data_IF_652469068676
#
_entry.id   IF_652469068676
#
_cell.length_a   1.000
_cell.length_b   1.000
_cell.length_c   1.000
_cell.angle_alpha   90.00
_cell.angle_beta   90.00
_cell.angle_gamma   90.00
#
_symmetry.space_group_name_H-M   'P 1'
#
loop_
_entity.id
_entity.type
_entity.pdbx_description
1 polymer ?
#
# COMPACT_ATOMS: atom_id res chain seq x y z
N UNK A 1 23.48 9.99 -3.15
CA UNK A 1 22.02 10.36 -2.84
C UNK A 1 21.98 10.41 -1.47
N UNK A 2 21.35 11.59 -1.08
CA UNK A 2 20.34 11.66 0.09
C UNK A 2 19.10 11.27 0.23
N UNK A 3 18.86 10.06 0.65
CA UNK A 3 17.54 9.77 0.79
C UNK A 3 16.81 10.66 2.43
N UNK A 4 15.71 11.16 2.42
CA UNK A 4 15.39 11.33 2.99
C UNK A 4 15.25 10.70 4.14
N UNK A 5 15.66 11.00 5.26
CA UNK A 5 14.33 10.37 6.74
C UNK A 5 13.39 11.38 6.98
N UNK A 6 11.92 10.82 6.84
CA UNK A 6 10.63 11.23 7.53
C UNK A 6 9.86 10.35 8.62
N UNK A 7 9.10 10.77 8.87
CA UNK A 7 8.00 10.24 10.09
C UNK A 7 6.94 9.57 8.89
N UNK A 8 6.60 8.79 9.45
CA UNK A 8 5.18 8.30 9.14
C UNK A 8 4.21 9.03 8.84
N UNK A 9 4.12 9.59 9.69
CA UNK A 9 2.99 11.03 9.63
C UNK A 9 3.30 11.89 8.16
N UNK A 10 4.58 12.47 8.41
CA UNK A 10 5.10 13.11 6.82
C UNK A 10 4.84 12.51 5.93
N UNK A 11 5.04 11.44 5.44
CA UNK A 11 5.11 9.89 4.87
C UNK A 11 3.41 10.17 4.06
N UNK A 12 2.83 10.12 5.23
CA UNK A 12 1.02 10.09 4.88
C UNK A 12 0.67 11.79 4.59
N UNK A 13 1.18 12.40 4.82
CA UNK A 13 0.84 13.80 4.73
C UNK A 13 1.04 14.04 2.81
N UNK A 14 1.61 13.21 2.18
CA UNK A 14 1.89 13.79 0.80
C UNK A 14 0.99 12.93 0.23
N UNK A 15 0.62 12.07 0.36
CA UNK A 15 -0.57 11.05 0.25
C UNK A 15 -1.77 11.42 -0.18
N UNK A 16 -2.37 11.63 -1.43
CA UNK A 16 -3.51 12.08 -2.36
C UNK A 16 -4.89 11.27 -2.07
N UNK A 17 -5.85 11.94 -1.88
CA UNK A 17 -6.97 11.24 -2.12
C UNK A 17 -7.10 10.73 -3.82
N UNK A 18 -7.31 9.33 -3.93
CA UNK A 18 -7.57 8.70 -5.13
C UNK A 18 -6.32 8.01 -5.46
N UNK A 19 -4.97 8.28 -4.82
CA UNK A 19 -3.77 8.31 -5.30
C UNK A 19 -4.23 6.38 -5.16
N UNK A 20 -3.16 5.97 -6.12
CA UNK A 20 -2.83 4.15 -6.21
C UNK A 20 -1.70 3.98 -5.34
N UNK A 21 -1.81 3.10 -3.98
CA UNK A 21 -0.60 2.85 -3.34
C UNK A 21 -0.08 1.23 -3.70
N UNK A 22 0.91 1.20 -4.29
CA UNK A 22 1.38 -0.33 -4.17
C UNK A 22 2.05 -0.73 -2.71
N UNK A 23 1.47 -1.76 -2.49
CA UNK A 23 1.83 -2.05 -0.65
C UNK A 23 2.84 -3.69 -0.87
N UNK A 24 4.00 -3.94 -0.86
CA UNK A 24 5.12 -4.76 -0.74
C UNK A 24 4.39 -5.73 0.83
N UNK A 25 4.84 -7.25 0.93
CA UNK A 25 4.46 -7.54 1.98
C UNK A 25 3.89 -9.02 1.31
N UNK A 26 3.55 -10.11 2.17
CA UNK A 26 2.91 -11.26 2.22
C UNK A 26 2.29 -11.78 4.15
N UNK A 27 1.41 -11.51 3.47
CA UNK A 27 0.49 -11.75 4.54
C UNK A 27 1.05 -10.33 5.87
N UNK A 28 1.44 -11.02 7.34
CA UNK A 28 1.89 -10.23 8.53
C UNK A 28 3.50 -9.82 7.85
N UNK A 29 4.03 -10.78 7.12
CA UNK A 29 5.53 -10.36 6.78
C UNK A 29 5.55 -9.87 5.55
N UNK A 30 6.88 -8.49 5.99
CA UNK A 30 7.02 -7.37 5.29
C UNK A 30 6.12 -6.23 5.08
N UNK A 31 4.76 -7.02 6.02
CA UNK A 31 3.73 -5.84 5.77
C UNK A 31 4.50 -4.93 6.59
N UNK A 32 3.98 -2.99 5.54
CA UNK A 32 4.03 -1.83 6.41
C UNK A 32 3.53 -1.92 7.54
N UNK A 33 4.64 -1.55 8.96
CA UNK A 33 3.41 -1.09 10.08
C UNK A 33 3.13 0.51 10.80
N UNK A 34 3.95 1.46 10.15
CA UNK A 34 4.06 2.36 10.50
C UNK A 34 3.14 3.49 9.43
N UNK A 35 3.49 3.44 8.12
CA UNK A 35 2.97 3.78 7.50
C UNK A 35 1.30 3.98 7.36
N UNK A 36 0.80 2.82 7.27
CA UNK A 36 -0.39 2.33 7.17
C UNK A 36 -1.44 3.06 8.09
N UNK A 37 -0.94 2.71 9.64
CA UNK A 37 -1.77 3.71 10.21
C UNK A 37 -1.73 5.04 10.63
N UNK A 38 -0.64 5.77 10.13
CA UNK A 38 -0.30 6.95 9.60
C UNK A 38 -1.27 7.49 8.41
N UNK A 39 -1.41 6.94 7.43
CA UNK A 39 -2.74 7.09 6.36
C UNK A 39 -4.02 7.26 7.06
N UNK A 40 -4.44 5.72 7.69
CA UNK A 40 -5.77 5.74 8.46
C UNK A 40 -5.99 6.52 9.29
N UNK A 41 -4.89 7.30 9.98
CA UNK A 41 -5.39 8.67 11.21
C UNK A 41 -5.29 9.46 10.34
N UNK A 42 -5.06 10.20 8.95
CA UNK A 42 -5.00 10.97 7.97
C UNK A 42 -6.37 10.53 7.68
N UNK A 43 -6.99 9.62 7.44
CA UNK A 43 -8.37 9.64 6.75
C UNK A 43 -9.02 10.05 7.66
N UNK A 44 -9.01 9.41 8.61
CA UNK A 44 -10.12 9.78 9.85
C UNK A 44 -10.65 11.57 10.18
N UNK A 45 -9.39 11.85 9.76
CA UNK A 45 -9.08 13.43 10.01
C UNK A 45 -9.97 14.52 9.18
N UNK A 46 -9.64 13.94 7.54
CA UNK A 46 -10.23 14.31 6.60
C UNK A 46 -11.84 13.99 6.64
N UNK A 47 -12.03 12.75 6.69
CA UNK A 47 -13.43 12.40 6.91
C UNK A 47 -14.14 13.54 8.44
N UNK A 48 -13.54 13.69 9.27
CA UNK A 48 -14.39 14.63 10.45
C UNK A 48 -14.15 16.07 10.31
N UNK A 49 -13.53 16.29 8.81
CA UNK A 49 -13.36 17.47 8.56
C UNK A 49 -14.83 17.79 7.64
N UNK A 50 -15.32 16.67 7.04
CA UNK A 50 -15.70 16.50 5.94
C UNK A 50 -15.19 16.43 4.84
N UNK A 51 -14.16 15.90 4.55
CA UNK A 51 -13.24 16.31 3.15
C UNK A 51 -13.49 14.30 2.76
N UNK A 52 -13.66 14.12 1.57
CA UNK A 52 -13.68 12.83 1.18
C UNK A 52 -11.86 12.21 0.98
N UNK A 53 -11.37 11.62 1.27
CA UNK A 53 -9.94 10.71 1.64
C UNK A 53 -10.52 9.32 1.46
N UNK A 54 -10.30 8.68 0.25
CA UNK A 54 -9.50 7.25 -0.07
C UNK A 54 -8.25 6.59 -1.25
N UNK A 55 -8.12 5.98 -0.88
CA UNK A 55 -6.99 5.57 -2.16
C UNK A 55 -6.99 4.03 -2.53
N UNK A 56 -6.60 4.16 -3.35
CA UNK A 56 -6.74 2.15 -4.07
C UNK A 56 -5.61 2.04 -3.89
N UNK A 57 -5.35 0.83 -3.25
CA UNK A 57 -4.28 -0.28 -3.03
C UNK A 57 -4.28 -1.09 -3.63
N UNK A 58 -2.93 -1.75 -4.20
CA UNK A 58 -2.46 -3.07 -4.94
C UNK A 58 -1.64 -3.98 -3.85
N UNK A 59 -1.73 -4.89 -3.72
CA UNK A 59 -0.40 -5.47 -2.98
C UNK A 59 -0.76 -7.11 -4.18
N UNK A 60 0.72 -7.56 -3.70
CA UNK A 60 0.84 -9.06 -4.38
C UNK A 60 -0.29 -10.37 -3.83
N UNK A 61 -0.62 -10.26 -2.47
CA UNK A 61 -1.00 -10.88 -1.82
C UNK A 61 -1.52 -10.40 -0.46
N UNK A 62 -2.53 -10.82 0.17
CA UNK A 62 -3.59 -10.44 1.34
C UNK A 62 -2.23 -9.76 2.17
N UNK A 63 -1.81 -8.72 2.70
CA UNK A 63 -1.35 -8.50 3.87
C UNK A 63 -1.75 -8.22 5.05
N UNK A 64 -3.12 -8.41 5.26
CA UNK A 64 -3.18 -8.12 6.82
C UNK A 64 -3.87 -7.02 7.40
N UNK A 65 -3.92 -7.01 9.11
CA UNK A 65 -4.55 -6.14 9.96
C UNK A 65 -3.45 -4.81 9.62
N UNK A 66 -2.40 -4.75 9.37
CA UNK A 66 -1.72 -2.75 9.37
C UNK A 66 -1.96 -2.64 8.17
N UNK A 67 -2.58 -3.47 7.02
CA UNK A 67 -3.03 -2.36 5.74
C UNK A 67 -4.43 -2.59 5.64
N UNK A 68 -4.94 -3.52 5.08
CA UNK A 68 -6.64 -3.94 5.07
C UNK A 68 -7.48 -3.60 6.22
N UNK A 69 -6.89 -4.06 7.59
CA UNK A 69 -7.49 -3.60 8.29
C UNK A 69 -7.78 -2.21 8.54
N UNK A 70 -6.54 -2.05 9.50
CA UNK A 70 -6.21 -0.48 9.64
C UNK A 70 -6.90 0.28 8.57
N UNK A 71 -7.16 0.10 7.46
CA UNK A 71 -7.30 1.17 6.08
C UNK A 71 -9.16 1.04 6.03
N UNK A 72 -9.88 -0.02 6.11
CA UNK A 72 -10.82 -0.52 5.87
C UNK A 72 -11.71 -0.20 7.29
N UNK A 73 -11.11 -0.18 8.11
CA UNK A 73 -11.77 0.03 9.59
C UNK A 73 -12.16 1.55 9.99
N UNK A 74 -11.36 2.77 8.72
CA UNK A 74 -11.43 4.14 8.87
C UNK A 74 -12.24 4.21 7.24
N UNK A 75 -12.89 3.16 6.51
CA UNK A 75 -13.13 3.79 5.22
C UNK A 75 -12.36 4.41 3.78
N UNK A 76 -10.88 4.12 4.70
CA UNK A 76 -9.82 5.07 3.62
C UNK A 76 -9.40 3.75 2.42
N UNK A 77 -10.41 3.07 2.15
CA UNK A 77 -9.69 2.39 0.24
C UNK A 77 -11.54 2.64 -0.54
N UNK A 78 -11.04 2.76 -1.70
CA UNK A 78 -12.22 2.96 -3.01
C UNK A 78 -11.61 1.69 -3.44
N UNK A 79 -10.34 1.41 -3.92
CA UNK A 79 -10.22 0.06 -4.55
C UNK A 79 -9.04 -0.41 -4.31
N UNK A 80 -9.78 -2.28 -3.61
CA UNK A 80 -8.65 -3.16 -3.42
C UNK A 80 -8.21 -3.75 -4.32
N UNK A 81 -6.99 -4.30 -4.95
CA UNK A 81 -6.13 -5.61 -5.65
C UNK A 81 -5.19 -5.87 -4.71
N UNK A 82 -5.31 -7.77 -5.19
CA UNK A 82 -6.28 -8.52 -5.43
C UNK A 82 -7.02 -8.74 -4.43
N UNK A 83 -7.52 -9.83 -4.28
CA UNK A 83 -8.34 -10.45 -3.10
C UNK A 83 -7.74 -10.70 -1.53
N UNK A 84 -8.37 -9.82 -0.69
CA UNK A 84 -7.82 -9.97 0.95
C UNK A 84 -8.86 -10.46 1.89
N UNK A 85 -8.07 -11.32 3.10
CA UNK A 85 -8.64 -12.53 3.81
C UNK A 85 -9.32 -11.58 4.95
N UNK A 86 -8.42 -10.55 5.07
CA UNK A 86 -9.44 -9.53 6.61
C UNK A 86 -10.58 -9.22 6.78
N UNK A 87 -11.17 -9.55 8.02
CA UNK A 87 -12.49 -9.80 8.05
C UNK A 87 -12.98 -8.10 7.82
N UNK A 88 -12.35 -6.96 7.96
CA UNK A 88 -12.74 -5.91 8.06
C UNK A 88 -12.87 -5.54 6.34
N UNK A 89 -11.83 -5.82 5.39
CA UNK A 89 -12.34 -5.35 3.96
C UNK A 89 -13.00 -6.18 3.42
N UNK A 90 -13.22 -7.56 4.22
CA UNK A 90 -14.79 -8.42 3.31
C UNK A 90 -15.45 -7.57 4.19
N UNK A 91 -15.76 -7.23 5.22
CA UNK A 91 -17.56 -6.00 5.13
C UNK A 91 -17.53 -5.36 4.54
N UNK A 92 -16.22 -4.49 4.27
CA UNK A 92 -15.96 -3.76 2.81
C UNK A 92 -16.85 -3.22 1.48
N UNK A 93 -16.44 -4.93 0.91
CA UNK A 93 -16.46 -5.44 -0.15
C UNK A 93 -18.42 -5.83 -0.18
N UNK A 94 -18.64 -6.17 0.96
CA UNK A 94 -19.94 -7.12 1.01
C UNK A 94 -20.99 -5.62 1.47
N UNK A 95 -20.54 -4.55 1.53
CA UNK A 95 -21.52 -3.80 2.35
C UNK A 95 -20.78 -2.73 0.65
N UNK A 96 -20.41 -3.16 0.21
CA UNK A 96 -20.38 -2.06 -1.37
C UNK A 96 -19.43 -0.92 -1.19
N UNK A 97 -18.93 -0.95 0.11
CA UNK A 97 -18.10 0.76 0.11
C UNK A 97 -16.58 0.37 -0.33
N UNK A 98 -16.00 -0.80 -0.78
CA UNK A 98 -14.78 -0.71 -1.47
C UNK A 98 -14.93 -1.68 -2.40
N UNK A 99 -14.54 -1.30 -3.41
CA UNK A 99 -14.36 -1.59 -5.28
C UNK A 99 -13.13 -2.98 -5.17
N UNK A 100 -13.42 -4.29 -5.38
CA UNK A 100 -12.38 -4.79 -5.53
C UNK A 100 -12.34 -5.47 -6.78
N UNK A 101 -11.00 -6.22 -7.03
CA UNK A 101 -11.00 -6.73 -8.47
C UNK A 101 -10.06 -7.99 -8.10
N UNK A 102 -10.12 -8.91 -8.28
CA UNK A 102 -9.99 -10.81 -8.46
C UNK A 102 -8.87 -10.95 -9.13
N UNK A 103 -7.47 -11.42 -8.98
CA UNK A 103 -6.92 -11.63 -9.47
C UNK A 103 -5.98 -12.79 -9.51
N UNK A 104 -5.50 -13.94 -10.30
CA UNK A 104 -4.76 -14.54 -9.83
C UNK A 104 -3.56 -14.10 -9.21
N UNK A 105 -2.55 -14.54 -8.36
CA UNK A 105 -1.41 -14.21 -7.54
C UNK A 105 -0.48 -14.23 -8.80
N UNK A 106 0.07 -14.90 -9.52
CA UNK A 106 0.85 -15.02 -10.95
C UNK A 106 0.90 -14.07 -11.48
N UNK A 107 -0.84 -13.23 -11.93
CA UNK A 107 -0.81 -12.07 -12.90
C UNK A 107 -0.67 -10.97 -12.44
N UNK A 108 -0.96 -10.83 -11.10
CA UNK A 108 -1.02 -9.56 -10.83
C UNK A 108 0.10 -8.58 -11.08
N UNK A 109 1.02 -9.53 -11.04
CA UNK A 109 2.69 -8.28 -11.31
C UNK A 109 2.85 -7.96 -12.49
N UNK A 110 2.74 -9.08 -13.81
CA UNK A 110 2.37 -8.82 -15.07
C UNK A 110 1.49 -7.36 -15.32
N UNK A 111 -0.02 -7.59 -14.72
CA UNK A 111 -0.67 -7.07 -15.08
C UNK A 111 -0.82 -5.56 -14.30
N UNK A 112 -0.08 -5.18 -13.41
CA UNK A 112 0.70 -3.89 -12.78
C UNK A 112 1.65 -3.45 -14.27
N UNK A 113 2.13 -4.33 -14.53
CA UNK A 113 3.86 -3.81 -15.36
C UNK A 113 2.88 -3.12 -16.75
N UNK A 114 2.07 -3.96 -17.13
CA UNK A 114 1.14 -3.42 -18.84
C UNK A 114 0.25 -2.35 -18.34
N UNK A 115 0.08 -2.09 -17.24
CA UNK A 115 -1.01 -0.90 -16.80
C UNK A 115 -2.63 -1.00 -16.66
N UNK A 116 -2.67 -2.47 -16.67
CA UNK A 116 -3.97 -3.17 -16.55
C UNK A 116 -4.70 -2.52 -15.59
N UNK A 117 -4.22 -2.89 -14.03
CA UNK A 117 -4.41 -2.39 -12.69
C UNK A 117 -4.35 -0.88 -12.47
N UNK A 118 -3.82 -0.33 -13.18
CA UNK A 118 -3.93 1.05 -13.26
C UNK A 118 -2.56 1.78 -12.93
N UNK A 119 -2.24 2.65 -12.31
CA UNK A 119 -0.74 3.14 -11.96
C UNK A 119 -0.28 3.12 -10.57
N UNK A 120 0.83 3.36 -10.07
CA UNK A 120 1.32 2.96 -8.69
C UNK A 120 1.74 4.24 -8.89
N UNK A 121 1.19 5.24 -7.62
CA UNK A 121 1.33 6.45 -7.75
C UNK A 121 2.49 6.56 -5.96
N UNK A 122 1.96 5.37 -5.20
CA UNK A 122 3.32 5.46 -4.45
C UNK A 122 3.75 3.74 -4.16
N UNK A 123 4.94 3.79 -3.80
CA UNK A 123 5.47 2.31 -3.42
C UNK A 123 6.00 2.31 -2.22
N UNK A 124 5.12 1.22 -1.20
CA UNK A 124 5.35 1.38 0.23
C UNK A 124 6.07 -0.30 0.57
N UNK A 125 7.38 0.17 1.08
CA UNK A 125 7.90 -1.66 1.11
C UNK A 125 8.03 -1.42 3.04
N UNK A 126 8.31 -2.69 3.34
CA UNK A 126 9.32 -2.99 4.59
C UNK A 126 10.50 -2.99 4.32
N UNK A 127 11.75 -2.38 4.63
CA UNK A 127 13.04 -2.97 4.56
C UNK A 127 13.96 -3.53 6.22
N UNK A 128 14.62 -3.96 5.90
CA UNK A 128 15.73 -5.09 6.86
C UNK A 128 16.48 -3.24 6.91
N UNK A 129 16.88 -2.99 5.80
CA UNK A 129 18.20 -2.51 6.23
C UNK A 129 18.49 -1.48 4.59
N UNK A 130 18.68 -0.15 4.80
CA UNK A 130 19.14 0.62 3.77
C UNK A 130 20.84 1.35 3.59
N UNK A 131 21.18 0.78 2.87
CA UNK A 131 23.13 0.90 2.39
C UNK A 131 23.11 2.05 1.13
N UNK A 132 23.65 2.96 1.20
CA UNK A 132 24.88 3.66 -0.10
C UNK A 132 25.77 2.63 -0.13
N UNK A 133 25.87 1.89 -1.34
CA UNK A 133 26.91 1.39 -1.72
C UNK A 133 27.00 1.89 -2.73
N UNK A 134 28.83 2.24 -2.68
CA UNK A 134 29.34 3.40 -4.74
C UNK A 134 28.34 4.24 -5.52
N UNK A 135 27.73 4.62 -4.35
CA UNK A 135 26.43 6.21 -5.04
C UNK A 135 25.14 5.31 -5.23
N UNK A 136 24.83 4.10 -4.94
CA UNK A 136 23.82 3.35 -4.97
C UNK A 136 23.12 3.18 -3.78
N UNK A 137 21.87 3.35 -3.89
CA UNK A 137 20.92 2.53 -2.95
C UNK A 137 20.47 1.44 -3.11
N UNK A 138 21.09 0.86 -2.04
CA UNK A 138 20.26 -1.10 -1.49
C UNK A 138 19.40 -0.71 -0.24
N UNK A 139 18.54 -1.38 -0.99
CA UNK A 139 17.40 -1.60 0.00
C UNK A 139 17.48 -3.40 0.06
N UNK A 140 17.80 -3.98 1.52
CA UNK A 140 17.37 -5.44 1.98
C UNK A 140 16.10 -5.38 2.48
N UNK A 141 15.32 -6.08 1.80
CA UNK A 141 14.37 -6.44 2.13
C UNK A 141 13.72 -7.48 3.25
N UNK A 142 12.85 -7.52 3.50
CA UNK A 142 11.97 -8.79 4.43
C UNK A 142 11.89 -9.93 3.97
N UNK A 143 11.88 -11.20 4.45
CA UNK A 143 11.39 -12.48 4.31
C UNK A 143 10.06 -12.45 3.06
N UNK A 144 9.12 -11.56 3.60
CA UNK A 144 7.61 -11.63 3.02
C UNK A 144 7.75 -10.43 1.83
N UNK A 145 8.32 -10.91 0.83
CA UNK A 145 8.86 -9.71 -0.10
C UNK A 145 7.54 -9.15 -1.07
N UNK A 146 6.68 -10.07 -0.96
CA UNK A 146 5.59 -10.11 -1.73
C UNK A 146 6.32 -10.17 -3.21
N UNK A 147 4.89 -8.66 -3.76
CA UNK A 147 5.64 -8.05 -5.33
C UNK A 147 6.38 -6.61 -5.05
N UNK A 148 7.21 -6.34 -3.90
CA UNK A 148 7.85 -5.48 -3.55
C UNK A 148 8.61 -4.75 -4.87
N UNK A 149 9.76 -6.05 -5.49
CA UNK A 149 10.28 -5.64 -6.83
C UNK A 149 9.72 -5.04 -7.45
N UNK A 150 8.12 -5.25 -7.78
CA UNK A 150 7.21 -5.02 -9.01
C UNK A 150 7.24 -3.26 -8.51
N UNK A 151 6.53 -3.56 -7.66
CA UNK A 151 5.92 -2.16 -6.65
C UNK A 151 6.78 -0.98 -7.06
N UNK A 152 8.47 -1.45 -6.46
CA UNK A 152 9.06 -0.44 -6.59
C UNK A 152 9.88 0.11 -8.19
N UNK A 153 9.56 -0.96 -9.10
CA UNK A 153 9.76 -0.57 -10.34
C UNK A 153 8.89 0.37 -11.14
N UNK A 154 7.56 0.58 -10.55
CA UNK A 154 6.36 0.76 -11.18
C UNK A 154 6.15 2.01 -10.02
N UNK A 155 6.42 2.40 -9.55
CA UNK A 155 6.37 3.52 -8.57
C UNK A 155 6.72 4.66 -9.30
N UNK A 156 5.90 6.00 -9.61
CA UNK A 156 6.25 6.94 -9.64
C UNK A 156 6.86 8.06 -8.58
N UNK A 157 6.40 7.66 -7.44
CA UNK A 157 6.96 8.14 -5.73
C UNK A 157 7.53 6.77 -4.96
N UNK A 158 8.10 7.17 -4.13
CA UNK A 158 8.27 6.08 -2.93
C UNK A 158 9.93 6.37 -2.43
#
# INVERSE_FOLDING_TARGET
MNIPEITAAEAAAMINHGDWIGVGGFGPAGAPKSITPAIAAKASAEHEAGRPFKVNIVTGASIGASCDGELAAVDAIDRRLPFSVNPEIRKAYNSGRVRYTDLNLSDNATFLRQGITGPVDWGIIEACDIQEVHGRIRIYLTAGIGIAPTITHMARRG
#
